data_IF_813452439025
#
_entry.id   IF_813452439025
#
_cell.length_a   1.000
_cell.length_b   1.000
_cell.length_c   1.000
_cell.angle_alpha   90.00
_cell.angle_beta   90.00
_cell.angle_gamma   90.00
#
_symmetry.space_group_name_H-M   'P 1'
#
loop_
_entity.id
_entity.type
_entity.pdbx_description
1 polymer ?
#
# COMPACT_ATOMS: atom_id res chain seq x y z
N UNK A 1 -12.77 5.91 -9.47
CA UNK A 1 -12.63 5.03 -8.41
C UNK A 1 -13.12 6.23 -7.81
N UNK A 2 -14.28 5.58 -6.84
CA UNK A 2 -15.14 6.15 -6.20
C UNK A 2 -15.09 5.45 -4.73
N UNK A 3 -14.60 4.85 -3.96
CA UNK A 3 -14.16 4.57 -2.70
C UNK A 3 -12.81 4.30 -2.58
N UNK A 4 -12.50 5.50 -1.24
CA UNK A 4 -11.07 4.75 -0.59
C UNK A 4 -10.83 5.02 0.65
N UNK A 5 -10.09 4.72 1.67
CA UNK A 5 -9.46 4.78 2.63
C UNK A 5 -8.02 4.39 3.08
N UNK A 6 -7.91 5.28 4.02
CA UNK A 6 -6.49 4.55 4.60
C UNK A 6 -6.54 4.38 6.10
N UNK A 7 -5.71 2.59 6.00
CA UNK A 7 -6.22 1.81 7.14
C UNK A 7 -5.07 1.59 7.60
N UNK A 8 -4.55 0.86 8.58
CA UNK A 8 -3.57 -0.01 9.23
C UNK A 8 -3.49 -1.34 9.19
N UNK A 9 -2.79 -1.94 9.09
CA UNK A 9 -2.51 -3.40 8.82
C UNK A 9 -2.88 -4.03 10.37
N UNK A 10 -3.75 -4.74 10.97
CA UNK A 10 -3.67 -5.26 12.25
C UNK A 10 -2.80 -6.62 11.83
N UNK A 11 -2.97 -7.34 11.07
CA UNK A 11 -2.43 -8.85 10.68
C UNK A 11 -3.14 -9.81 9.80
N UNK A 12 -3.15 -10.96 10.01
CA UNK A 12 -3.81 -12.51 9.05
C UNK A 12 -4.51 -12.94 10.22
N UNK A 13 -5.21 -13.55 9.78
CA UNK A 13 -6.58 -14.72 10.58
C UNK A 13 -7.34 -15.53 9.52
N UNK A 14 -8.12 -16.07 9.94
CA UNK A 14 -8.58 -17.63 8.83
C UNK A 14 -10.48 -16.75 9.62
N UNK A 15 -11.29 -17.08 8.44
CA UNK A 15 -12.73 -16.91 8.61
C UNK A 15 -13.32 -18.67 7.67
N UNK A 16 -14.18 -18.72 8.11
CA UNK A 16 -14.78 -19.88 7.41
C UNK A 16 -15.94 -19.21 6.68
N UNK A 17 -16.29 -19.87 5.76
CA UNK A 17 -17.64 -19.08 4.80
C UNK A 17 -18.85 -19.90 5.10
N UNK A 18 -20.01 -19.75 4.82
CA UNK A 18 -21.13 -20.69 5.03
C UNK A 18 -21.26 -22.08 4.60
N UNK A 19 -20.61 -22.57 4.09
CA UNK A 19 -19.88 -23.42 3.41
C UNK A 19 -18.86 -24.50 3.84
N UNK A 20 -18.54 -23.92 5.02
CA UNK A 20 -17.56 -24.39 6.12
C UNK A 20 -16.40 -24.06 5.54
N UNK A 21 -15.62 -23.49 4.25
CA UNK A 21 -14.71 -23.65 3.56
C UNK A 21 -13.42 -22.31 4.04
N UNK A 22 -12.58 -22.95 4.42
CA UNK A 22 -11.66 -21.68 4.98
C UNK A 22 -11.07 -20.80 3.80
N UNK A 23 -11.18 -19.27 4.46
CA UNK A 23 -10.77 -18.12 3.83
C UNK A 23 -10.16 -17.58 4.30
N UNK A 24 -8.54 -17.12 3.97
CA UNK A 24 -7.36 -16.54 4.50
C UNK A 24 -7.68 -15.02 4.42
N UNK A 25 -7.60 -14.38 5.46
CA UNK A 25 -8.03 -13.03 5.41
C UNK A 25 -7.27 -12.40 5.86
N UNK A 26 -6.64 -11.03 5.37
CA UNK A 26 -6.00 -9.81 6.49
C UNK A 26 -7.03 -9.03 7.01
N UNK A 27 -6.84 -8.59 8.51
CA UNK A 27 -7.75 -7.53 8.62
C UNK A 27 -6.75 -6.22 8.85
N UNK A 28 -7.61 -5.13 8.25
CA UNK A 28 -6.99 -4.06 8.21
C UNK A 28 -8.29 -2.97 9.16
N UNK A 29 -7.78 -2.12 9.71
CA UNK A 29 -8.25 -0.77 10.47
C UNK A 29 -8.39 0.34 9.68
N UNK A 30 -9.74 0.46 8.72
CA UNK A 30 -9.65 1.11 7.92
C UNK A 30 -10.80 2.18 8.60
N UNK A 31 -9.79 3.35 8.65
CA UNK A 31 -10.45 4.64 9.11
C UNK A 31 -10.44 4.57 10.93
N UNK A 32 -11.52 5.75 11.58
CA UNK A 32 -11.78 6.79 10.30
C UNK A 32 -10.93 8.26 10.08
N UNK A 33 -11.03 8.36 8.90
CA UNK A 33 -10.34 9.70 8.16
C UNK A 33 -11.42 10.65 8.03
N UNK A 34 -10.96 11.80 7.82
CA UNK A 34 -10.97 12.74 7.71
C UNK A 34 -10.63 13.76 6.28
N UNK A 35 -11.95 14.55 5.28
CA UNK A 35 -10.99 14.95 4.50
C UNK A 35 -10.84 16.60 4.98
N UNK A 36 -9.29 16.62 4.57
CA UNK A 36 -8.83 17.92 4.99
C UNK A 36 -9.00 18.47 3.90
N UNK A 37 -8.90 18.79 2.77
CA UNK A 37 -8.71 19.06 1.63
C UNK A 37 -9.42 18.60 -0.15
N UNK A 38 -10.06 19.52 -0.51
CA UNK A 38 -10.67 19.25 -1.94
C UNK A 38 -10.00 20.09 -2.74
N UNK A 39 -9.42 19.40 -3.68
CA UNK A 39 -9.01 19.63 -4.73
C UNK A 39 -9.19 19.87 -6.23
N UNK A 40 -9.50 21.03 -6.80
CA UNK A 40 -10.38 21.26 -8.18
C UNK A 40 -9.54 21.59 -9.14
N UNK A 41 -10.14 21.47 -10.42
CA UNK A 41 -9.37 21.50 -11.79
C UNK A 41 -9.10 23.25 -11.61
N UNK A 42 -9.96 23.88 -10.92
CA UNK A 42 -9.66 25.61 -11.14
C UNK A 42 -8.30 26.28 -10.43
N UNK A 43 -8.49 25.64 -8.85
CA UNK A 43 -7.52 25.96 -8.10
C UNK A 43 -6.12 25.39 -8.45
N UNK A 44 -6.22 24.07 -8.47
CA UNK A 44 -5.11 22.95 -8.32
C UNK A 44 -4.82 22.33 -9.98
N UNK A 45 -5.68 22.81 -10.96
CA UNK A 45 -5.19 21.84 -11.92
C UNK A 45 -6.12 20.33 -11.81
N UNK A 46 -6.25 19.38 -11.07
CA UNK A 46 -6.35 18.23 -11.05
C UNK A 46 -7.70 18.31 -9.71
N UNK A 47 -8.62 17.17 -9.98
CA UNK A 47 -9.49 16.32 -8.97
C UNK A 47 -9.12 15.47 -8.10
N UNK A 48 -8.74 15.76 -6.52
CA UNK A 48 -8.40 15.07 -5.46
C UNK A 48 -9.07 15.54 -4.66
N UNK A 49 -9.31 14.45 -3.31
CA UNK A 49 -9.02 14.88 -2.26
C UNK A 49 -7.92 14.23 -1.23
N UNK A 50 -7.81 15.07 -0.41
CA UNK A 50 -6.56 15.02 0.44
C UNK A 50 -7.25 14.74 1.89
N UNK A 51 -6.98 13.74 2.42
CA UNK A 51 -7.47 12.64 3.47
C UNK A 51 -6.25 12.21 4.64
N UNK A 52 -6.76 12.70 5.97
CA UNK A 52 -6.29 13.19 7.34
C UNK A 52 -6.15 11.24 7.70
N UNK A 53 -5.31 10.44 8.17
CA UNK A 53 -6.05 9.46 9.10
C UNK A 53 -4.56 9.28 10.20
N UNK A 54 -4.89 8.94 11.38
CA UNK A 54 -4.52 8.89 13.19
C UNK A 54 -4.12 10.20 13.51
N UNK A 55 -4.45 10.48 14.78
CA UNK A 55 -4.08 11.61 15.56
C UNK A 55 -2.66 11.16 16.04
N UNK A 56 -2.87 12.94 16.04
CA UNK A 56 -1.20 13.15 16.71
C UNK A 56 -1.44 14.66 17.64
N UNK A 57 -1.02 14.79 18.27
CA UNK A 57 -0.89 16.11 19.27
C UNK A 57 -0.32 17.24 18.49
N UNK A 58 -1.31 18.42 18.61
CA UNK A 58 -0.67 19.55 17.92
C UNK A 58 0.63 19.97 18.15
N UNK A 59 1.27 19.98 19.43
CA UNK A 59 2.50 19.84 19.47
C UNK A 59 3.83 19.75 18.96
N UNK A 60 3.03 18.25 18.24
CA UNK A 60 4.19 17.37 17.58
C UNK A 60 3.84 17.75 16.10
N UNK A 61 3.10 18.40 15.65
CA UNK A 61 2.79 19.10 14.37
C UNK A 61 3.88 20.34 13.78
N UNK A 62 4.15 20.41 12.70
CA UNK A 62 5.10 21.65 12.14
C UNK A 62 3.62 22.80 12.19
N UNK A 63 4.20 23.92 12.46
CA UNK A 63 3.42 25.44 12.16
C UNK A 63 2.64 25.33 10.79
N UNK A 64 3.35 25.49 9.77
CA UNK A 64 2.37 25.16 8.43
C UNK A 64 1.23 24.37 8.34
N UNK A 65 1.67 22.99 9.09
CA UNK A 65 0.68 21.91 8.96
C UNK A 65 -0.03 22.08 10.00
N UNK A 66 -0.21 22.67 11.05
CA UNK A 66 -1.26 23.14 12.26
C UNK A 66 -2.06 24.15 11.18
N UNK A 67 -1.67 25.35 10.43
CA UNK A 67 -2.70 26.28 9.78
C UNK A 67 -2.84 25.08 8.65
N UNK A 68 -2.74 24.71 7.92
CA UNK A 68 -3.27 23.94 7.02
C UNK A 68 -4.57 23.15 7.48
N UNK A 69 -4.58 21.78 8.83
CA UNK A 69 -5.74 21.78 9.68
C UNK A 69 -7.03 22.61 10.37
N UNK A 70 -6.17 24.12 10.64
CA UNK A 70 -6.93 24.81 11.02
C UNK A 70 -8.02 25.01 10.06
N UNK A 71 -7.70 25.60 8.28
CA UNK A 71 -8.31 26.11 7.68
C UNK A 71 -9.57 25.19 7.32
N UNK A 72 -8.68 24.16 7.33
CA UNK A 72 -10.34 22.47 7.46
C UNK A 72 -11.51 22.43 8.67
N UNK A 73 -10.88 23.19 9.67
CA UNK A 73 -11.23 22.88 10.98
C UNK A 73 -11.79 21.77 11.44
N UNK A 74 -10.43 21.32 11.00
CA UNK A 74 -9.50 19.68 11.53
C UNK A 74 -8.89 19.21 12.60
N UNK A 75 -8.57 18.42 13.77
CA UNK A 75 -7.96 18.13 14.49
C UNK A 75 -6.52 17.39 13.58
N UNK A 76 -5.45 17.63 14.14
CA UNK A 76 -4.61 17.41 13.10
C UNK A 76 -4.18 15.72 13.50
N UNK A 77 -3.80 15.66 12.08
CA UNK A 77 -3.86 14.34 11.89
C UNK A 77 -2.63 13.57 11.49
N UNK A 78 -1.84 12.36 11.90
CA UNK A 78 -0.34 12.26 11.24
C UNK A 78 -0.06 11.88 10.13
N UNK A 79 -1.27 11.23 9.35
CA UNK A 79 -0.92 10.57 7.81
C UNK A 79 -1.72 12.13 7.05
N UNK A 80 -1.43 12.31 5.82
CA UNK A 80 -2.46 13.23 4.69
C UNK A 80 -1.40 12.50 3.52
N UNK A 81 -2.92 11.94 3.11
CA UNK A 81 -2.87 11.33 1.79
C UNK A 81 -3.86 11.58 0.43
N UNK A 82 -3.58 11.90 -0.31
CA UNK A 82 -4.40 12.12 -1.78
C UNK A 82 -4.72 11.25 -2.33
N UNK A 83 -6.22 11.30 -2.84
CA UNK A 83 -6.41 9.94 -3.55
C UNK A 83 -7.64 10.62 -4.52
N UNK A 84 -7.30 10.67 -5.74
CA UNK A 84 -7.93 10.75 -6.99
C UNK A 84 -9.39 10.01 -6.92
N UNK A 85 -10.55 10.70 -7.27
CA UNK A 85 -11.85 10.03 -7.28
C UNK A 85 -11.99 10.80 -8.70
N UNK A 86 -13.25 9.65 -9.23
CA UNK A 86 -13.62 10.37 -10.65
C UNK A 86 -14.37 11.94 -10.69
N UNK A 87 -15.21 12.02 -9.25
CA UNK A 87 -16.24 12.87 -8.99
C UNK A 87 -16.03 13.34 -7.65
N UNK A 88 -15.72 14.53 -6.87
CA UNK A 88 -15.37 15.37 -5.76
C UNK A 88 -16.47 16.02 -5.80
N UNK A 89 -17.64 15.91 -6.11
CA UNK A 89 -18.93 17.15 -5.59
C UNK A 89 -19.27 16.51 -4.37
N UNK A 90 -19.80 15.20 -4.01
CA UNK A 90 -20.51 14.69 -3.06
C UNK A 90 -19.68 14.47 -1.85
N UNK A 91 -17.94 15.03 -2.10
CA UNK A 91 -17.56 15.01 -0.44
C UNK A 91 -17.26 16.27 -0.29
N UNK A 92 -17.30 16.93 1.22
CA UNK A 92 -17.14 17.82 2.00
C UNK A 92 -15.54 17.96 2.63
N UNK A 93 -15.40 19.21 2.98
CA UNK A 93 -14.22 19.23 3.66
C UNK A 93 -14.82 19.20 5.48
N UNK A 94 -13.85 17.89 6.28
CA UNK A 94 -14.32 17.64 7.44
C UNK A 94 -15.26 16.92 7.51
N UNK A 95 -15.46 16.16 5.96
CA UNK A 95 -16.62 14.95 6.23
C UNK A 95 -15.44 13.48 7.01
N UNK A 96 -15.86 12.72 7.62
CA UNK A 96 -15.23 11.48 7.97
C UNK A 96 -15.85 10.21 7.76
N UNK A 97 -14.83 9.71 6.64
CA UNK A 97 -14.55 8.41 5.97
C UNK A 97 -14.57 6.85 6.74
N UNK A 98 -15.69 6.14 6.75
CA UNK A 98 -15.57 5.10 7.63
C UNK A 98 -15.30 3.41 6.79
N UNK A 99 -15.47 2.56 7.93
CA UNK A 99 -15.10 1.23 7.03
C UNK A 99 -16.38 1.00 6.10
N UNK A 100 -17.82 1.12 6.46
CA UNK A 100 -19.07 1.54 5.85
C UNK A 100 -18.85 2.06 4.36
N UNK A 101 -18.25 2.53 4.03
CA UNK A 101 -17.92 3.24 2.53
C UNK A 101 -17.59 1.97 2.01
N UNK A 102 -17.48 0.78 2.27
CA UNK A 102 -17.10 -0.60 1.62
C UNK A 102 -18.01 -1.65 2.06
N UNK A 103 -18.70 -2.53 1.11
CA UNK A 103 -19.41 -3.29 1.62
C UNK A 103 -18.74 -5.11 1.41
N UNK A 104 -19.43 -5.79 1.66
CA UNK A 104 -18.83 -7.36 1.75
C UNK A 104 -19.16 -7.65 -0.12
N UNK A 105 -18.16 -8.52 -0.53
CA UNK A 105 -18.14 -8.46 -1.94
C UNK A 105 -17.52 -7.57 -2.96
N UNK A 106 -17.48 -6.49 -2.55
CA UNK A 106 -16.46 -5.23 -2.89
C UNK A 106 -14.95 -5.36 -3.53
N UNK A 107 -14.50 -5.44 -4.53
CA UNK A 107 -13.01 -5.86 -5.40
C UNK A 107 -12.21 -4.66 -5.07
N UNK A 108 -11.22 -4.90 -4.04
CA UNK A 108 -10.55 -3.54 -3.74
C UNK A 108 -8.95 -3.71 -4.02
N UNK A 109 -8.30 -2.68 -4.50
CA UNK A 109 -6.67 -2.53 -4.24
C UNK A 109 -6.09 -2.22 -3.17
N UNK A 110 -5.09 -3.02 -2.62
CA UNK A 110 -4.85 -2.80 -1.47
C UNK A 110 -2.94 -2.04 -1.62
N UNK A 111 -2.69 -0.83 -1.54
CA UNK A 111 -1.28 -0.32 -1.52
C UNK A 111 -0.60 -0.10 -0.23
N UNK A 112 0.34 -0.42 -0.26
CA UNK A 112 1.28 -0.77 1.14
C UNK A 112 2.62 -0.37 0.34
N UNK A 113 3.48 0.30 1.43
CA UNK A 113 5.04 -0.58 1.39
C UNK A 113 5.30 -2.02 1.75
N UNK A 114 6.09 -2.77 1.35
CA UNK A 114 6.61 -3.47 1.43
C UNK A 114 7.51 -4.11 2.44
N UNK A 115 7.46 -5.57 3.04
CA UNK A 115 8.69 -5.30 3.81
C UNK A 115 10.07 -5.65 3.79
N UNK A 116 10.73 -4.99 4.27
CA UNK A 116 12.17 -4.69 3.66
C UNK A 116 13.04 -5.96 4.05
N UNK A 117 13.89 -6.14 3.17
CA UNK A 117 14.63 -7.38 3.64
C UNK A 117 16.30 -6.84 2.98
N UNK A 118 16.26 -5.75 3.24
CA UNK A 118 18.01 -4.95 3.07
C UNK A 118 18.51 -5.49 2.04
N UNK A 119 20.21 -5.10 1.97
CA UNK A 119 20.60 -5.93 0.91
C UNK A 119 20.66 -7.20 0.46
N UNK A 120 20.17 -7.57 -0.89
CA UNK A 120 20.09 -9.01 -1.27
C UNK A 120 20.49 -9.40 -2.44
N UNK A 121 20.85 -10.58 -2.51
CA UNK A 121 21.85 -11.26 -4.32
C UNK A 121 20.66 -11.58 -4.98
N UNK A 122 21.34 -11.40 -6.01
CA UNK A 122 20.71 -11.97 -7.25
C UNK A 122 19.32 -12.64 -7.25
N UNK A 123 19.95 -13.86 -6.81
CA UNK A 123 18.85 -15.26 -6.53
C UNK A 123 17.89 -14.75 -5.42
N UNK A 124 18.01 -14.28 -4.23
CA UNK A 124 16.56 -13.77 -3.88
C UNK A 124 16.09 -12.89 -4.13
N UNK A 125 16.82 -11.76 -4.74
CA UNK A 125 16.14 -10.54 -5.82
C UNK A 125 15.24 -10.70 -7.01
N UNK A 126 16.02 -11.52 -7.24
CA UNK A 126 15.30 -11.91 -9.25
C UNK A 126 15.40 -13.24 -9.46
N UNK A 127 15.21 -14.30 -8.66
CA UNK A 127 14.96 -15.40 -8.60
C UNK A 127 15.88 -16.14 -9.97
N UNK A 128 17.46 -16.18 -9.55
CA UNK A 128 18.45 -16.21 -10.40
C UNK A 128 18.54 -17.76 -9.89
N UNK A 129 19.06 -18.72 -10.84
CA UNK A 129 19.94 -20.05 -10.70
C UNK A 129 20.91 -20.24 -10.32
N UNK A 130 21.09 -20.84 -8.86
CA UNK A 130 22.31 -20.87 -8.77
C UNK A 130 23.17 -21.91 -9.01
N UNK A 131 24.45 -21.86 -9.53
CA UNK A 131 25.46 -23.03 -9.24
C UNK A 131 25.47 -24.55 -8.18
N UNK A 132 25.78 -25.11 -9.19
CA UNK A 132 26.04 -26.50 -8.05
C UNK A 132 27.37 -26.34 -7.39
N UNK A 133 27.37 -26.80 -6.20
CA UNK A 133 28.40 -26.26 -5.06
C UNK A 133 29.53 -27.44 -5.33
N UNK A 134 29.24 -28.15 -5.86
CA UNK A 134 30.38 -29.89 -6.17
C UNK A 134 31.07 -29.80 -7.74
N UNK A 135 31.69 -30.29 -7.86
CA UNK A 135 32.22 -30.72 -9.30
C UNK A 135 33.22 -29.09 -10.01
N UNK A 136 34.01 -29.08 -9.11
CA UNK A 136 35.18 -27.87 -9.17
C UNK A 136 33.91 -26.05 -9.28
N UNK A 137 33.31 -25.86 -9.23
CA UNK A 137 32.30 -25.19 -8.82
C UNK A 137 32.81 -23.75 -7.56
N UNK A 138 33.61 -24.61 -6.80
CA UNK A 138 34.16 -23.31 -5.57
C UNK A 138 33.12 -22.70 -4.97
N UNK A 139 33.73 -21.69 -4.27
CA UNK A 139 32.80 -20.86 -3.61
C UNK A 139 31.69 -19.47 -4.01
N UNK A 140 31.38 -19.72 -5.80
CA UNK A 140 31.39 -19.25 -6.67
C UNK A 140 29.59 -19.40 -6.85
N UNK A 141 29.03 -20.16 -5.94
CA UNK A 141 27.44 -21.20 -6.38
C UNK A 141 26.19 -19.91 -6.29
N UNK A 142 26.16 -18.71 -5.48
CA UNK A 142 25.71 -17.92 -5.31
C UNK A 142 25.96 -16.22 -6.13
N UNK A 143 27.18 -16.35 -7.27
CA UNK A 143 27.21 -15.11 -7.54
C UNK A 143 26.27 -15.10 -8.47
N UNK A 144 26.55 -13.49 -9.29
CA UNK A 144 25.52 -12.99 -9.99
C UNK A 144 25.58 -13.10 -11.65
N UNK A 145 27.01 -14.26 -11.45
CA UNK A 145 27.17 -14.62 -13.12
C UNK A 145 27.78 -13.55 -14.00
N UNK A 146 27.87 -13.56 -15.23
CA UNK A 146 28.31 -12.72 -16.51
C UNK A 146 27.66 -11.67 -16.00
N UNK A 147 28.60 -10.34 -16.50
CA UNK A 147 28.38 -8.88 -16.42
C UNK A 147 27.69 -8.78 -17.61
N UNK A 148 28.34 -9.20 -18.83
CA UNK A 148 27.89 -9.08 -20.16
C UNK A 148 28.95 -8.91 -21.10
N UNK A 149 29.24 -8.99 -22.92
CA UNK A 149 30.29 -8.98 -23.09
C UNK A 149 31.49 -8.30 -22.83
N UNK A 150 32.53 -8.45 -23.11
CA UNK A 150 33.72 -8.18 -23.14
C UNK A 150 34.06 -6.83 -24.26
N UNK A 151 34.70 -6.77 -24.97
CA UNK A 151 35.44 -5.46 -25.52
C UNK A 151 34.19 -4.80 -26.19
N UNK A 152 32.93 -5.10 -26.73
CA UNK A 152 31.94 -4.43 -27.56
C UNK A 152 30.70 -5.06 -26.80
N UNK A 153 29.88 -4.20 -25.82
CA UNK A 153 29.82 -2.86 -25.97
C UNK A 153 31.08 -1.97 -24.72
N UNK A 154 32.13 -2.77 -23.90
CA UNK A 154 32.78 -2.24 -23.11
C UNK A 154 32.60 -1.44 -22.23
N UNK A 155 31.04 -1.70 -21.66
CA UNK A 155 30.15 -1.63 -20.15
C UNK A 155 29.04 -2.26 -20.20
N UNK A 156 28.51 -1.81 -18.94
CA UNK A 156 27.20 -3.40 -18.52
C UNK A 156 26.62 -2.23 -18.60
N UNK A 157 24.96 -3.20 -19.72
CA UNK A 157 24.46 -2.58 -19.58
C UNK A 157 22.90 -2.22 -18.83
N UNK A 158 22.15 -0.46 -18.93
CA UNK A 158 21.44 -0.30 -18.14
C UNK A 158 20.55 -1.40 -17.78
N UNK A 159 19.73 -1.54 -16.44
CA UNK A 159 18.68 -2.46 -16.48
C UNK A 159 19.47 -4.19 -15.98
N UNK A 160 20.52 -3.96 -16.10
CA UNK A 160 21.43 -5.63 -15.51
C UNK A 160 21.32 -5.78 -14.50
N UNK A 161 20.19 -7.15 -14.07
CA UNK A 161 19.72 -7.68 -12.85
C UNK A 161 21.35 -7.72 -12.08
N UNK A 162 21.35 -6.88 -10.74
CA UNK A 162 22.04 -7.18 -10.16
C UNK A 162 21.88 -6.91 -8.33
N UNK A 163 23.08 -7.63 -7.48
CA UNK A 163 22.59 -7.45 -6.01
C UNK A 163 22.36 -5.96 -5.62
N UNK A 164 21.31 -5.60 -4.25
CA UNK A 164 21.36 -4.62 -4.01
C UNK A 164 19.96 -4.36 -3.15
N UNK A 165 19.18 -3.41 -2.67
CA UNK A 165 18.59 -2.99 -1.85
C UNK A 165 16.99 -3.92 -2.50
N UNK A 166 16.25 -4.23 -1.58
CA UNK A 166 15.04 -5.28 -1.73
C UNK A 166 14.29 -5.40 -0.76
N UNK A 167 12.81 -4.97 -1.08
CA UNK A 167 11.59 -4.21 0.06
C UNK A 167 11.66 -2.99 -0.12
N UNK A 168 10.86 -2.59 0.86
CA UNK A 168 10.34 -1.19 1.19
C UNK A 168 10.31 -0.30 0.56
N UNK A 169 9.84 -1.24 -1.04
CA UNK A 169 8.91 -0.54 -2.17
C UNK A 169 7.65 -0.19 -2.13
N UNK A 170 6.73 0.59 -3.07
CA UNK A 170 5.38 0.55 -3.01
C UNK A 170 4.53 -0.24 -3.78
N UNK A 171 4.00 -1.23 -3.36
CA UNK A 171 3.20 -2.62 -3.76
C UNK A 171 1.91 -2.39 -3.84
N UNK A 172 1.34 -2.69 -5.30
CA UNK A 172 -0.35 -2.62 -5.12
C UNK A 172 -0.65 -4.65 -4.96
N UNK A 173 -1.25 -4.81 -4.60
CA UNK A 173 -1.93 -6.24 -4.82
C UNK A 173 -3.80 -5.29 -5.44
N UNK A 174 -3.57 -6.05 -6.04
CA UNK A 174 -5.15 -5.96 -6.60
C UNK A 174 -6.41 -6.74 -6.66
N UNK A 175 -7.59 -6.41 -7.21
CA UNK A 175 -8.44 -7.25 -7.11
C UNK A 175 -8.47 -8.17 -6.42
N UNK A 176 -8.59 -8.14 -4.58
CA UNK A 176 -9.21 -8.43 -3.45
C UNK A 176 -10.61 -8.07 -3.30
N UNK A 177 -11.02 -9.14 -2.48
CA UNK A 177 -12.39 -9.49 -2.14
C UNK A 177 -12.73 -8.59 -0.62
N UNK A 178 -13.61 -7.80 -0.83
CA UNK A 178 -14.29 -7.84 0.73
C UNK A 178 -14.51 -8.49 1.61
N UNK A 179 -14.45 -9.63 2.81
CA UNK A 179 -15.11 -10.79 3.00
C UNK A 179 -15.82 -10.71 3.92
N UNK A 180 -15.65 -9.80 5.03
CA UNK A 180 -16.18 -8.84 6.34
C UNK A 180 -15.70 -7.24 6.63
N UNK A 181 -16.94 -7.37 6.98
CA UNK A 181 -16.66 -5.40 7.54
C UNK A 181 -17.52 -4.94 8.52
N UNK A 182 -16.87 -4.71 9.44
CA UNK A 182 -16.97 -4.23 11.28
C UNK A 182 -17.11 -2.84 10.99
N UNK A 183 -17.79 -1.93 10.92
CA UNK A 183 -18.55 -0.92 10.60
C UNK A 183 -18.05 0.42 12.37
N UNK A 184 -18.38 -0.73 13.26
CA UNK A 184 -18.41 -0.47 14.71
C UNK A 184 -16.58 0.00 14.93
N UNK A 185 -15.44 -1.48 15.00
CA UNK A 185 -14.89 -1.22 15.77
C UNK A 185 -13.48 -0.70 14.02
N UNK A 186 -14.14 -0.68 12.88
CA UNK A 186 -13.97 0.04 11.53
C UNK A 186 -12.71 -0.35 11.22
N UNK A 187 -13.03 -2.19 10.93
CA UNK A 187 -12.66 -3.27 10.47
C UNK A 187 -12.60 -3.76 9.16
N UNK A 188 -11.74 -4.13 8.14
CA UNK A 188 -12.09 -4.49 7.23
C UNK A 188 -11.27 -5.50 6.61
N UNK A 189 -12.11 -6.95 6.57
CA UNK A 189 -11.39 -8.23 6.19
C UNK A 189 -11.10 -8.65 4.85
N UNK A 190 -9.88 -8.46 4.46
CA UNK A 190 -9.10 -8.88 2.35
C UNK A 190 -9.09 -9.92 2.81
N UNK A 191 -9.62 -10.73 1.54
CA UNK A 191 -9.43 -12.03 1.25
C UNK A 191 -7.73 -12.06 0.75
N UNK A 192 -6.76 -13.00 1.59
CA UNK A 192 -6.00 -13.32 1.15
C UNK A 192 -4.77 -12.36 1.83
N UNK A 193 -3.23 -11.65 1.24
CA UNK A 193 -2.71 -11.02 1.69
C UNK A 193 -2.23 -9.69 1.17
N UNK A 194 -1.93 -8.84 1.72
CA UNK A 194 -1.56 -7.10 1.48
C UNK A 194 -0.02 -7.13 1.97
N UNK A 195 0.45 -5.72 1.11
CA UNK A 195 1.59 -5.56 1.31
C UNK A 195 2.18 -4.76 2.71
N UNK A 196 3.35 -5.28 3.23
CA UNK A 196 3.85 -4.23 4.48
C UNK A 196 3.77 -5.58 6.23
N UNK A 197 4.44 -4.26 6.58
CA UNK A 197 4.51 -5.59 8.26
C UNK A 197 3.17 -4.98 8.85
N UNK A 198 2.77 -5.99 10.14
CA UNK A 198 1.90 -5.61 10.71
C UNK A 198 2.32 -4.29 11.12
N UNK A 199 1.20 -2.98 11.60
CA UNK A 199 0.98 -1.98 11.86
C UNK A 199 1.61 -1.34 10.89
N UNK A 200 1.85 -1.56 9.30
CA UNK A 200 1.88 -1.03 8.19
C UNK A 200 0.56 -0.40 7.67
N UNK A 201 0.93 1.37 7.32
CA UNK A 201 -0.16 1.62 6.53
C UNK A 201 -0.39 1.11 5.22
N UNK A 202 -2.04 1.20 4.96
CA UNK A 202 -2.29 0.70 3.81
C UNK A 202 -3.48 1.48 2.91
N UNK A 203 -3.55 2.14 2.06
CA UNK A 203 -4.32 2.69 1.47
C UNK A 203 -5.26 1.47 0.27
N UNK A 204 -6.53 1.77 1.01
CA UNK A 204 -7.47 0.80 -0.05
C UNK A 204 -8.43 1.52 -0.76
N UNK A 205 -8.58 1.23 -2.22
CA UNK A 205 -9.58 2.16 -3.04
C UNK A 205 -9.96 0.88 -4.04
N UNK A 206 -11.33 1.33 -4.66
CA UNK A 206 -12.03 0.23 -5.63
C UNK A 206 -11.05 -0.38 -6.36
N UNK A 207 -11.01 -1.02 -6.64
CA UNK A 207 -10.26 -2.66 -8.00
C UNK A 207 -10.38 -1.76 -9.29
N UNK A 208 -9.06 -1.14 -10.12
CA UNK A 208 -9.39 -0.70 -11.34
C UNK A 208 -9.17 -1.92 -12.24
N UNK A 209 -9.15 -3.30 -11.47
CA UNK A 209 -9.47 -4.35 -12.57
C UNK A 209 -11.35 -4.97 -12.02
N UNK A 210 -12.45 -4.07 -12.82
CA UNK A 210 -13.47 -4.72 -12.21
C UNK A 210 -14.02 -5.90 -13.37
N UNK A 211 -14.25 -7.26 -12.75
CA UNK A 211 -14.00 -8.59 -13.46
C UNK A 211 -15.53 -8.06 -13.57
#
# INVERSE_FOLDING_TARGET
MQKCIVGKKIGMTQIFDEAGKFVPVTVVEAGPCVVVQKKTVENDGYEYIQVGFGDIAQKKVSKPLQGHFAKADVACKRLLREFRLDDCSGVNVGEIIKADTFEVGDRVDACGTSKGKGYAGTIKRFNFSRLKETHGSGPVARHAGSMGACSDPSRVMKGKKLPGHMGVERVTVQNLTVVKVDAENNLIALKGAIPGPKGGIVYLTDSVKKA
#
